data_IF_712298297159
#
_entry.id   IF_712298297159
#
_cell.length_a   1.000
_cell.length_b   1.000
_cell.length_c   1.000
_cell.angle_alpha   90.00
_cell.angle_beta   90.00
_cell.angle_gamma   90.00
#
_symmetry.space_group_name_H-M   'P 1'
#
loop_
_entity.id
_entity.type
_entity.pdbx_description
1 polymer ?
#
# COMPACT_ATOMS: atom_id res chain seq x y z
N UNK A 1 -9.58 11.90 17.69
CA UNK A 1 -8.69 10.73 17.37
C UNK A 1 -8.02 10.52 15.94
N UNK A 2 -7.01 11.55 15.09
CA UNK A 2 -6.56 11.20 13.75
C UNK A 2 -6.93 10.09 13.53
N UNK A 3 -7.28 9.99 12.08
CA UNK A 3 -7.64 8.90 10.96
C UNK A 3 -6.91 9.14 10.03
N UNK A 4 -5.76 8.52 9.14
CA UNK A 4 -5.52 8.63 7.65
C UNK A 4 -6.64 7.86 7.42
N UNK A 5 -7.26 7.99 6.25
CA UNK A 5 -8.45 7.58 5.65
C UNK A 5 -8.14 8.02 3.58
N UNK A 6 -7.60 7.30 3.16
CA UNK A 6 -6.89 7.78 1.90
C UNK A 6 -7.29 6.81 1.26
N UNK A 7 -9.09 7.83 0.84
CA UNK A 7 -9.43 7.35 -0.98
C UNK A 7 -8.49 7.71 -1.90
N UNK A 8 -7.72 6.50 -3.03
CA UNK A 8 -7.08 6.93 -3.92
C UNK A 8 -7.84 6.52 -4.90
N UNK A 9 -7.30 7.07 -6.33
CA UNK A 9 -8.03 7.17 -7.61
C UNK A 9 -6.99 5.95 -8.55
N UNK A 10 -7.76 4.42 -8.44
CA UNK A 10 -7.23 3.46 -9.16
C UNK A 10 -6.84 4.03 -10.67
N UNK A 11 -7.91 4.20 -11.72
CA UNK A 11 -7.33 4.63 -12.80
C UNK A 11 -6.53 5.64 -13.14
N UNK A 12 -6.37 6.65 -12.19
CA UNK A 12 -5.24 7.16 -12.44
C UNK A 12 -3.93 7.01 -12.27
N UNK A 13 -4.21 6.40 -10.74
CA UNK A 13 -2.59 5.72 -10.20
C UNK A 13 -2.10 4.26 -11.59
N UNK A 14 -2.58 4.07 -12.91
CA UNK A 14 -2.39 2.99 -13.95
C UNK A 14 -2.35 4.36 -14.76
N UNK A 15 -3.28 5.09 -14.83
CA UNK A 15 -3.01 5.83 -16.27
C UNK A 15 -3.13 7.09 -16.06
N UNK A 16 -1.90 7.34 -15.26
CA UNK A 16 -1.36 8.49 -15.18
C UNK A 16 -1.56 9.77 -16.05
N UNK A 17 -2.40 10.96 -15.55
CA UNK A 17 -2.52 11.60 -16.57
C UNK A 17 -2.80 12.89 -15.77
N UNK A 18 -1.02 13.61 -15.78
CA UNK A 18 -1.25 15.14 -15.41
C UNK A 18 -1.96 16.22 -15.09
N UNK A 19 -2.74 16.15 -16.09
CA UNK A 19 -4.31 16.94 -15.98
C UNK A 19 -5.40 16.69 -15.21
N UNK A 20 -5.25 15.32 -14.54
CA UNK A 20 -5.91 14.86 -13.46
C UNK A 20 -5.16 15.00 -11.96
N UNK A 21 -5.99 15.71 -11.30
CA UNK A 21 -4.77 15.92 -10.58
C UNK A 21 -5.44 15.12 -8.32
N UNK A 22 -5.76 14.21 -8.90
CA UNK A 22 -6.69 13.35 -7.67
C UNK A 22 -5.15 12.38 -7.46
N UNK A 23 -5.22 11.88 -5.86
CA UNK A 23 -4.99 10.77 -5.12
C UNK A 23 -4.17 9.86 -5.63
N UNK A 24 -2.90 9.85 -6.07
CA UNK A 24 -2.97 7.83 -6.58
C UNK A 24 -2.25 7.39 -5.30
N UNK A 25 -2.27 5.97 -5.09
CA UNK A 25 -1.68 5.38 -4.39
C UNK A 25 -0.48 4.38 -5.34
N UNK A 26 0.95 3.49 -4.44
CA UNK A 26 1.37 2.79 -5.50
C UNK A 26 2.24 1.95 -3.93
N UNK A 27 2.01 0.95 -4.52
CA UNK A 27 2.83 -0.39 -3.35
C UNK A 27 4.41 -0.71 -4.24
N UNK A 28 5.24 -0.16 -3.75
CA UNK A 28 6.23 -0.43 -4.43
C UNK A 28 6.91 -1.79 -4.21
N UNK A 29 6.80 -2.19 -2.70
CA UNK A 29 7.67 -3.63 -2.83
C UNK A 29 6.47 -4.57 -2.24
N UNK A 30 6.44 -5.55 -1.86
CA UNK A 30 5.49 -6.59 -0.63
C UNK A 30 5.86 -8.18 -1.04
N UNK A 31 6.41 -8.17 0.65
CA UNK A 31 6.58 -9.44 1.21
C UNK A 31 5.56 -10.05 1.68
N UNK A 32 4.95 -11.45 1.47
CA UNK A 32 3.99 -11.73 2.72
C UNK A 32 4.43 -13.25 2.98
N UNK A 33 5.04 -13.89 4.34
CA UNK A 33 5.54 -14.60 4.21
C UNK A 33 7.05 -15.29 3.60
N UNK A 34 6.84 -15.73 2.88
CA UNK A 34 8.07 -16.72 1.67
C UNK A 34 7.90 -15.77 0.46
N UNK A 35 6.38 -15.50 0.28
CA UNK A 35 5.87 -14.95 -1.21
C UNK A 35 6.38 -13.40 -1.57
N UNK A 36 7.33 -13.24 -1.92
CA UNK A 36 8.08 -11.97 -2.79
C UNK A 36 7.27 -11.45 -3.79
N UNK A 37 6.39 -10.73 -3.75
CA UNK A 37 5.46 -9.79 -5.34
C UNK A 37 6.52 -9.65 -6.19
N UNK A 38 6.83 -9.74 -7.63
CA UNK A 38 7.62 -9.59 -8.28
C UNK A 38 6.81 -8.03 -8.93
N UNK A 39 7.99 -6.96 -8.71
CA UNK A 39 7.22 -5.88 -9.14
C UNK A 39 7.20 -5.98 -10.61
N UNK A 40 5.54 -5.85 -11.42
CA UNK A 40 5.27 -5.87 -12.61
C UNK A 40 4.15 -5.11 -13.85
N UNK A 41 4.06 -4.01 -12.77
CA UNK A 41 3.45 -2.75 -12.84
C UNK A 41 4.05 -1.78 -13.78
N UNK A 42 4.32 -1.03 -14.79
CA UNK A 42 4.61 -0.26 -15.05
C UNK A 42 3.61 1.36 -15.10
N UNK A 43 4.08 1.89 -14.34
CA UNK A 43 3.42 3.64 -13.85
C UNK A 43 4.41 4.45 -14.44
N UNK A 44 3.62 5.75 -13.91
CA UNK A 44 4.29 7.11 -13.97
C UNK A 44 4.47 7.08 -11.95
N UNK A 45 5.29 7.90 -12.05
CA UNK A 45 5.67 8.97 -10.93
C UNK A 45 5.48 9.85 -11.18
N UNK A 46 4.29 10.67 -10.10
CA UNK A 46 3.88 11.89 -10.37
C UNK A 46 4.70 12.95 -10.27
N UNK A 47 5.97 12.86 -9.30
CA UNK A 47 6.36 14.08 -9.00
C UNK A 47 7.92 13.93 -9.55
N UNK A 48 8.49 12.74 -10.74
CA UNK A 48 9.09 13.27 -11.87
C UNK A 48 8.93 13.07 -12.99
N UNK A 49 7.94 12.48 -13.27
CA UNK A 49 7.01 12.14 -14.35
C UNK A 49 7.87 10.89 -15.40
N UNK A 50 9.02 10.00 -14.82
CA UNK A 50 9.63 9.30 -14.97
C UNK A 50 8.77 7.43 -15.22
N UNK A 51 8.56 7.13 -15.89
CA UNK A 51 8.49 5.66 -15.82
C UNK A 51 8.89 4.74 -14.14
N UNK A 52 8.08 4.37 -13.26
CA UNK A 52 8.16 3.30 -12.46
C UNK A 52 7.99 2.26 -12.52
N UNK A 53 8.39 0.87 -12.00
CA UNK A 53 7.59 -0.34 -11.70
C UNK A 53 7.22 -0.50 -10.44
N UNK A 54 6.21 -1.01 -10.15
CA UNK A 54 5.70 -1.49 -9.01
C UNK A 54 4.50 -2.77 -8.85
N UNK A 55 4.81 -3.18 -7.58
CA UNK A 55 3.93 -4.74 -7.28
C UNK A 55 2.63 -4.47 -7.14
N UNK A 56 1.52 -3.03 -7.31
CA UNK A 56 0.31 -2.80 -7.00
C UNK A 56 0.14 -1.51 -7.29
N UNK A 57 -0.94 -1.24 -7.83
CA UNK A 57 -1.91 0.05 -7.36
C UNK A 57 -2.86 -0.18 -6.25
N UNK A 58 -3.29 1.04 -5.71
CA UNK A 58 -4.06 1.44 -4.81
C UNK A 58 -5.08 2.15 -4.47
N UNK A 59 -6.04 1.55 -4.22
CA UNK A 59 -7.64 2.56 -4.11
C UNK A 59 -7.81 3.05 -2.57
N UNK A 60 -6.97 2.36 -1.32
CA UNK A 60 -7.25 2.83 -0.26
C UNK A 60 -6.15 2.05 0.56
N UNK A 61 -5.94 3.31 1.68
CA UNK A 61 -4.94 3.32 3.08
C UNK A 61 -5.62 3.91 3.72
N UNK A 62 -5.78 2.88 5.11
CA UNK A 62 -6.72 3.34 6.66
C UNK A 62 -5.68 3.23 7.64
N UNK A 63 -5.23 4.06 8.31
CA UNK A 63 -4.32 3.41 9.51
C UNK A 63 -4.79 5.00 10.50
N UNK A 64 -5.16 3.89 12.09
CA UNK A 64 -5.27 5.07 13.07
C UNK A 64 -3.68 5.74 13.01
N UNK A 65 -3.59 7.01 13.37
CA UNK A 65 -1.94 7.26 13.98
C UNK A 65 -1.54 6.84 15.30
N UNK A 66 -1.74 5.86 15.26
CA UNK A 66 -1.05 5.29 16.49
C UNK A 66 0.15 3.97 16.30
N UNK A 67 0.84 4.12 17.01
CA UNK A 67 1.89 2.77 17.38
C UNK A 67 1.57 1.72 17.24
N UNK A 68 0.49 1.21 17.56
CA UNK A 68 0.13 -0.20 17.67
C UNK A 68 -1.27 -0.25 16.97
N UNK A 69 -1.61 0.40 15.74
CA UNK A 69 -2.46 0.12 15.55
C UNK A 69 -3.02 -0.13 14.35
N UNK A 70 -3.01 -1.34 13.69
CA UNK A 70 -3.29 -1.48 12.04
C UNK A 70 -3.54 -0.83 11.28
N UNK A 71 -2.53 -1.36 10.22
CA UNK A 71 -2.69 -0.30 8.82
C UNK A 71 -4.02 -1.55 7.66
N UNK A 72 -4.91 -0.77 7.19
CA UNK A 72 -5.46 -2.07 6.59
C UNK A 72 -5.29 -1.07 4.59
N UNK A 73 -4.88 -2.05 3.82
CA UNK A 73 -4.89 -1.51 2.33
C UNK A 73 -5.47 -2.34 1.54
N UNK A 74 -6.14 -1.00 0.64
CA UNK A 74 -6.80 -2.06 -0.72
C UNK A 74 -5.80 -1.83 -1.96
N UNK A 75 -5.29 -2.65 -2.66
CA UNK A 75 -5.07 -2.63 -3.69
C UNK A 75 -4.66 -3.24 -4.55
N UNK A 76 -4.27 -3.42 -5.93
CA UNK A 76 -4.79 -4.19 -7.18
C UNK A 76 -3.44 -4.62 -7.88
N UNK A 77 -3.02 -5.97 -7.83
CA UNK A 77 -1.75 -6.33 -8.28
C UNK A 77 -2.04 -7.32 -9.30
N UNK A 78 -1.42 -7.59 -10.02
CA UNK A 78 -1.11 -8.84 -11.32
C UNK A 78 -1.76 -10.16 -10.87
N UNK A 79 -2.19 -10.52 -11.88
CA UNK A 79 -2.42 -11.97 -12.02
C UNK A 79 -1.35 -12.97 -11.65
N UNK A 80 -0.26 -13.13 -11.49
CA UNK A 80 0.53 -14.16 -11.11
C UNK A 80 0.87 -13.69 -9.56
N UNK A 81 1.03 -12.60 -9.24
CA UNK A 81 1.26 -11.85 -7.98
C UNK A 81 -0.08 -12.68 -6.78
N UNK A 82 -1.70 -12.38 -7.37
CA UNK A 82 -2.47 -12.99 -6.67
C UNK A 82 -2.59 -13.98 -6.32
N UNK A 83 -2.23 -14.89 -7.70
CA UNK A 83 -1.99 -16.46 -7.79
C UNK A 83 -0.95 -16.79 -6.74
N UNK A 84 -0.19 -16.65 -6.50
CA UNK A 84 0.89 -16.90 -5.49
C UNK A 84 0.67 -16.51 -4.11
N UNK A 85 -0.14 -15.39 -4.08
CA UNK A 85 -0.51 -14.65 -3.07
C UNK A 85 -1.84 -15.78 -2.26
N UNK A 86 -2.51 -16.13 -3.19
CA UNK A 86 -3.79 -16.98 -2.88
C UNK A 86 -3.27 -18.52 -2.34
N UNK A 87 -2.47 -18.56 -2.93
CA UNK A 87 -1.42 -20.27 -2.70
C UNK A 87 -1.17 -20.18 -1.65
N UNK A 88 -0.34 -18.76 -1.34
CA UNK A 88 0.31 -19.27 -0.09
C UNK A 88 -0.56 -18.94 1.03
N UNK A 89 -1.29 -18.38 0.91
CA UNK A 89 -2.50 -17.75 2.28
C UNK A 89 -3.08 -19.09 2.84
N UNK A 90 -3.94 -19.72 1.59
CA UNK A 90 -4.73 -21.01 1.62
C UNK A 90 -3.62 -22.33 2.44
N UNK A 91 -2.31 -22.05 2.27
CA UNK A 91 -1.84 -23.25 3.11
C UNK A 91 -1.24 -22.99 4.59
N UNK A 92 -1.20 -21.37 4.58
CA UNK A 92 -0.68 -20.86 5.69
C UNK A 92 -1.54 -19.81 5.84
N UNK A 93 -2.19 -19.53 7.50
CA UNK A 93 -3.50 -19.19 8.26
C UNK A 93 -3.18 -18.32 9.45
N UNK A 94 -1.75 -18.64 9.58
CA UNK A 94 -1.34 -18.00 11.11
C UNK A 94 -0.16 -16.95 11.13
N UNK A 95 -0.39 -16.27 12.10
CA UNK A 95 1.29 -14.85 12.15
C UNK A 95 2.45 -14.72 11.08
N UNK A 96 1.93 -14.54 9.99
CA UNK A 96 2.50 -14.56 9.00
C UNK A 96 3.31 -13.26 8.55
N UNK A 97 4.93 -13.27 8.82
CA UNK A 97 5.26 -11.93 8.62
C UNK A 97 5.12 -11.28 7.19
N UNK A 98 4.65 -9.56 7.12
CA UNK A 98 4.65 -9.16 5.86
C UNK A 98 6.09 -8.06 6.25
N UNK A 99 6.74 -7.63 5.16
CA UNK A 99 7.46 -6.24 4.55
C UNK A 99 7.00 -5.60 3.67
N UNK A 100 6.87 -4.36 3.54
CA UNK A 100 6.18 -3.54 2.79
C UNK A 100 7.04 -2.45 2.38
N UNK A 101 6.65 -1.87 0.90
CA UNK A 101 7.13 -0.67 0.68
C UNK A 101 5.57 0.24 -0.37
N UNK A 102 5.20 1.26 0.60
CA UNK A 102 3.74 1.78 -0.17
C UNK A 102 4.15 3.60 0.16
N UNK A 103 3.88 4.24 -1.18
CA UNK A 103 3.69 5.30 -1.29
C UNK A 103 2.14 6.24 -1.41
N UNK A 104 1.94 7.25 -1.50
CA UNK A 104 0.74 7.81 -1.32
C UNK A 104 0.73 9.38 -1.83
N UNK A 105 0.80 9.50 -3.50
CA UNK A 105 1.03 10.90 -3.99
C UNK A 105 -0.20 11.33 -4.23
N UNK A 106 0.45 12.97 -3.53
CA UNK A 106 -1.01 14.16 -3.77
C UNK A 106 -0.55 15.29 -4.63
N UNK A 107 -1.52 15.75 -5.45
CA UNK A 107 -0.97 17.24 -6.21
C UNK A 107 -1.45 18.64 -4.96
N UNK A 108 -0.06 19.53 -4.90
CA UNK A 108 -0.27 20.49 -4.10
C UNK A 108 -0.80 21.23 -5.34
N UNK A 109 -2.19 22.10 -5.83
CA UNK A 109 -2.59 23.06 -6.31
C UNK A 109 -2.09 24.28 -6.27
N UNK A 110 -1.27 24.84 -5.04
CA UNK A 110 -0.37 25.90 -4.73
C UNK A 110 1.26 26.04 -5.34
N UNK A 111 1.80 24.64 -5.32
CA UNK A 111 3.08 24.36 -5.30
C UNK A 111 2.94 23.60 -7.53
N UNK A 112 1.88 23.32 -7.58
CA UNK A 112 1.81 22.76 -8.81
C UNK A 112 2.31 21.44 -9.19
N UNK A 113 2.43 20.86 -8.60
CA UNK A 113 3.12 19.73 -8.54
C UNK A 113 2.72 18.64 -7.68
N UNK A 114 3.03 17.41 -7.90
CA UNK A 114 2.66 15.82 -6.99
C UNK A 114 3.63 15.52 -5.81
N UNK A 115 3.73 15.43 -4.72
CA UNK A 115 4.28 15.21 -3.59
C UNK A 115 3.71 13.68 -2.91
N UNK A 116 4.97 12.84 -2.09
CA UNK A 116 4.89 12.04 -0.95
C UNK A 116 3.41 12.76 0.10
N UNK A 117 2.32 12.50 -0.19
CA UNK A 117 1.49 12.45 1.29
C UNK A 117 1.38 11.59 2.37
N UNK A 118 1.66 10.58 2.30
CA UNK A 118 2.03 8.74 3.05
C UNK A 118 3.63 8.41 2.47
N UNK A 119 4.85 8.33 3.24
CA UNK A 119 5.29 6.98 2.20
C UNK A 119 6.39 6.64 3.75
N UNK A 120 7.08 5.56 3.23
CA UNK A 120 8.14 4.92 4.42
C UNK A 120 9.55 5.08 3.81
N UNK A 121 9.77 6.29 3.36
CA UNK A 121 11.18 7.11 2.80
C UNK A 121 11.98 5.87 2.42
N UNK A 122 11.72 5.28 1.51
CA UNK A 122 12.10 3.99 0.87
C UNK A 122 12.55 3.45 1.78
N UNK A 123 12.14 2.76 3.18
CA UNK A 123 12.46 2.00 3.88
C UNK A 123 11.12 0.77 3.84
N UNK A 124 11.71 -0.67 3.75
CA UNK A 124 10.52 -1.45 4.05
C UNK A 124 9.97 -1.43 5.51
N UNK A 125 8.86 -1.36 5.55
CA UNK A 125 7.74 -1.50 6.93
C UNK A 125 7.81 -2.76 7.10
N UNK A 126 7.95 -3.74 8.23
CA UNK A 126 7.72 -5.31 8.76
C UNK A 126 6.59 -4.79 9.90
N UNK A 127 5.31 -6.10 9.26
CA UNK A 127 4.79 -6.52 10.07
C UNK A 127 4.48 -7.74 10.35
N UNK A 128 3.27 -8.00 10.70
CA UNK A 128 2.31 -9.15 10.39
C UNK A 128 0.95 -9.16 9.41
N UNK A 129 0.77 -10.19 9.02
CA UNK A 129 -0.68 -9.76 8.79
C UNK A 129 -1.48 -10.59 9.52
N UNK A 130 -2.51 -9.60 9.63
CA UNK A 130 -3.65 -9.29 10.53
C UNK A 130 -5.00 -10.66 10.61
N UNK A 131 -4.97 -11.13 11.54
CA UNK A 131 -6.21 -12.21 11.86
C UNK A 131 -7.49 -11.26 12.24
N UNK A 132 -8.87 -12.13 12.14
CA UNK A 132 -9.43 -11.77 12.67
C UNK A 132 -9.74 -12.70 13.67
N UNK A 133 -10.97 -11.96 14.87
CA UNK A 133 -10.99 -12.76 15.98
C UNK A 133 -11.24 -14.19 16.17
N UNK A 134 -11.45 -15.17 15.25
CA UNK A 134 -11.48 -16.88 15.01
C UNK A 134 -9.86 -17.44 14.61
N UNK A 135 -9.13 -15.95 14.26
CA UNK A 135 -7.36 -16.60 13.81
C UNK A 135 -7.42 -16.73 12.73
N UNK A 136 -8.71 -16.08 11.52
CA UNK A 136 -8.32 -16.03 10.26
C UNK A 136 -8.03 -15.01 9.27
N UNK A 137 -7.19 -14.96 8.32
CA UNK A 137 -6.69 -13.74 7.78
C UNK A 137 -7.67 -12.85 7.91
N UNK A 138 -7.75 -11.92 8.28
CA UNK A 138 -8.64 -10.73 8.35
C UNK A 138 -8.18 -10.03 6.75
N UNK A 139 -8.74 -10.21 5.68
CA UNK A 139 -8.63 -10.06 4.58
C UNK A 139 -9.17 -10.93 3.26
N UNK A 140 -9.06 -10.24 2.08
CA UNK A 140 -9.52 -11.23 1.19
C UNK A 140 -8.82 -10.51 -0.12
N UNK A 141 -8.55 -11.72 -1.36
CA UNK A 141 -8.07 -11.66 -2.48
C UNK A 141 -9.11 -11.46 -3.67
N UNK A 142 -9.51 -11.21 -4.44
CA UNK A 142 -10.55 -11.55 -5.49
C UNK A 142 -10.41 -12.23 -6.17
N UNK A 143 -11.32 -12.94 -7.20
CA UNK A 143 -11.07 -14.03 -8.30
C UNK A 143 -11.11 -13.63 -9.24
N UNK A 144 -11.89 -12.61 -9.44
CA UNK A 144 -12.44 -11.94 -10.87
C UNK A 144 -11.13 -11.10 -11.19
N UNK A 145 -11.17 -10.20 -12.02
CA UNK A 145 -10.09 -9.31 -12.51
C UNK A 145 -11.13 -7.79 -12.33
N UNK A 146 -10.57 -6.88 -12.14
CA UNK A 146 -11.51 -5.30 -11.74
C UNK A 146 -11.75 -4.76 -13.53
N UNK A 147 -12.87 -4.18 -12.91
CA UNK A 147 -13.92 -4.02 -14.14
C UNK A 147 -13.64 -2.30 -14.32
N UNK A 148 -12.80 -1.84 -13.66
CA UNK A 148 -12.21 -0.08 -13.41
C UNK A 148 -11.14 0.11 -14.21
N UNK A 149 -10.43 -0.94 -14.31
CA UNK A 149 -9.56 -1.04 -15.05
C UNK A 149 -9.19 -2.71 -15.67
N UNK A 150 -9.08 -2.28 -17.36
CA UNK A 150 -9.12 -3.86 -17.88
C UNK A 150 -7.92 -3.77 -18.35
N UNK A 151 -6.46 -3.18 -18.75
CA UNK A 151 -5.34 -3.62 -18.92
C UNK A 151 -4.66 -2.57 -18.41
N UNK A 152 -3.18 -2.86 -17.32
CA UNK A 152 -3.23 -4.17 -17.23
C UNK A 152 -4.09 -4.83 -16.59
N UNK A 153 -4.27 -6.69 -16.82
CA UNK A 153 -4.91 -7.61 -15.97
C UNK A 153 -4.75 -7.48 -14.44
N UNK A 154 -5.79 -6.70 -14.07
CA UNK A 154 -5.50 -6.65 -12.01
C UNK A 154 -6.62 -7.05 -10.97
N UNK A 155 -6.54 -7.92 -10.01
CA UNK A 155 -7.03 -8.17 -9.29
C UNK A 155 -6.95 -7.36 -7.42
N UNK A 156 -8.29 -7.49 -7.02
CA UNK A 156 -8.12 -6.60 -6.22
C UNK A 156 -8.01 -7.32 -4.91
N UNK A 157 -6.51 -7.13 -3.92
CA UNK A 157 -6.24 -7.25 -2.54
C UNK A 157 -6.50 -6.17 -1.79
N UNK A 158 -7.07 -7.22 -0.59
CA UNK A 158 -7.56 -6.29 0.67
C UNK A 158 -6.59 -7.01 1.88
N UNK A 159 -6.09 -6.71 2.57
CA UNK A 159 -5.61 -6.71 3.73
C UNK A 159 -5.65 -6.21 4.85
N UNK A 160 -5.34 -6.49 6.04
CA UNK A 160 -4.67 -5.48 7.73
C UNK A 160 -3.22 -6.09 7.84
N UNK A 161 -2.55 -5.21 8.20
CA UNK A 161 -1.10 -5.89 9.14
C UNK A 161 -1.04 -5.03 10.11
N UNK A 162 -0.47 -5.32 11.56
CA UNK A 162 -0.42 -4.99 12.53
C UNK A 162 1.56 -4.78 12.47
N UNK A 163 1.94 -3.89 13.02
CA UNK A 163 3.31 -3.62 13.35
C UNK A 163 4.44 -4.67 13.94
N UNK A 164 5.47 -4.71 13.70
CA UNK A 164 6.63 -5.88 13.85
C UNK A 164 6.76 -5.18 15.58
N UNK A 165 7.29 -5.68 16.53
CA UNK A 165 7.65 -5.60 17.72
C UNK A 165 9.40 -4.42 17.29
N UNK A 166 9.29 -3.83 16.17
CA UNK A 166 10.21 -2.59 16.15
C UNK A 166 10.02 -1.37 16.14
N UNK A 167 10.03 0.06 16.78
CA UNK A 167 9.78 1.00 16.02
C UNK A 167 10.13 1.40 14.88
N UNK A 168 9.43 1.76 13.90
CA UNK A 168 8.97 2.34 12.58
C UNK A 168 9.01 3.47 11.78
N UNK A 169 9.08 4.09 11.04
CA UNK A 169 8.23 5.56 10.58
C UNK A 169 8.19 5.85 9.56
N UNK A 170 6.13 5.87 9.50
CA UNK A 170 5.51 6.09 8.31
C UNK A 170 5.45 7.95 8.38
N UNK A 171 6.09 8.56 7.20
CA UNK A 171 6.33 10.40 6.93
C UNK A 171 4.89 10.37 6.35
N UNK A 172 3.89 11.27 6.83
CA UNK A 172 2.80 11.99 6.38
C UNK A 172 3.67 13.67 6.21
N UNK A 173 2.59 13.71 4.89
CA UNK A 173 2.92 15.24 4.15
C UNK A 173 1.64 15.72 3.87
N UNK A 174 1.35 17.18 4.64
CA UNK A 174 0.08 18.16 3.96
C UNK A 174 1.03 19.12 2.76
N UNK A 175 2.14 19.54 2.81
CA UNK A 175 2.74 19.99 1.60
C UNK A 175 4.32 19.43 1.46
N UNK A 176 5.13 19.76 0.55
CA UNK A 176 6.13 19.62 0.10
C UNK A 176 6.86 20.35 1.39
N UNK A 177 6.40 21.19 2.43
CA UNK A 177 7.14 21.56 3.36
C UNK A 177 6.54 21.22 4.59
N UNK A 178 5.60 20.45 4.98
CA UNK A 178 5.66 19.94 6.18
C UNK A 178 5.94 18.12 6.18
N UNK A 179 6.14 17.78 7.01
CA UNK A 179 6.39 16.66 7.17
C UNK A 179 6.38 16.30 8.56
N UNK A 180 5.57 14.83 9.05
CA UNK A 180 5.67 14.36 10.17
C UNK A 180 5.71 13.08 10.38
N UNK A 181 6.59 13.25 11.17
CA UNK A 181 7.20 11.47 11.44
C UNK A 181 5.89 10.74 12.41
N UNK A 182 5.11 9.87 11.79
CA UNK A 182 4.64 8.87 12.71
C UNK A 182 5.44 7.73 12.84
N UNK A 183 5.29 7.28 14.22
CA UNK A 183 6.18 5.80 15.05
C UNK A 183 4.79 4.74 14.67
N UNK A 184 4.92 3.48 13.94
CA UNK A 184 4.36 2.11 13.86
C UNK A 184 4.96 0.99 14.32
N UNK A 185 4.90 0.44 15.27
CA UNK A 185 5.31 -0.33 16.08
C UNK A 185 6.14 0.03 17.67
N UNK A 186 6.62 -0.55 18.14
CA UNK A 186 7.14 -0.17 19.55
C UNK A 186 8.02 -1.33 19.90
N UNK A 187 9.12 -1.37 20.03
CA UNK A 187 10.46 -1.95 20.67
C UNK A 187 9.89 -3.02 21.64
N UNK A 188 9.69 -4.28 21.96
CA UNK A 188 9.45 -5.39 22.33
C UNK A 188 10.95 -4.84 24.03
N UNK A 189 10.20 -4.55 24.75
CA UNK A 189 11.27 -4.56 26.27
C UNK A 189 12.26 -5.35 26.71
#
# INVERSE_FOLDING_TARGET
MFKINSSCNLLQGFNFNRNNQSRIMHVKSLTIGTVMLSPDFDVIDPTTGDKSVVVGVGSYLGWRQQKTSPLFMRFYASHTNTADLSSYVSHNMDNTSVSFEVEILEYDPNAKQYFKAFHCDAQSMNGEILCDSRGKLAGFIEKEPSTLVQSPLNYQVNFGFSPAAEEQLFITQTSNTIKVCNRWGVKSA
#
